data_IF_839935148029
#
_entry.id   IF_839935148029
#
_cell.length_a   1.000
_cell.length_b   1.000
_cell.length_c   1.000
_cell.angle_alpha   90.00
_cell.angle_beta   90.00
_cell.angle_gamma   90.00
#
_symmetry.space_group_name_H-M   'P 1'
#
loop_
_entity.id
_entity.type
_entity.pdbx_description
1 polymer ?
#
# COMPACT_ATOMS: atom_id res chain seq x y z
N UNK A 1 -40.65 -9.40 -12.50
CA UNK A 1 -39.16 -10.56 -14.42
C UNK A 1 -39.64 -9.35 -15.46
N UNK A 2 -38.52 -8.46 -15.23
CA UNK A 2 -38.05 -7.58 -16.19
C UNK A 2 -36.61 -7.37 -16.16
N UNK A 3 -35.73 -8.17 -17.15
CA UNK A 3 -34.47 -7.78 -16.94
C UNK A 3 -33.92 -6.89 -17.61
N UNK A 4 -33.09 -5.54 -16.96
CA UNK A 4 -32.40 -4.59 -17.48
C UNK A 4 -31.47 -5.13 -18.20
N UNK A 5 -31.12 -4.23 -18.87
CA UNK A 5 -30.17 -4.25 -19.93
C UNK A 5 -28.80 -4.02 -19.28
N UNK A 6 -27.58 -4.02 -19.03
CA UNK A 6 -25.98 -3.48 -18.83
C UNK A 6 -25.86 -3.03 -20.51
N UNK A 7 -24.94 -1.52 -20.15
CA UNK A 7 -24.27 -1.49 -21.51
C UNK A 7 -23.09 -1.05 -20.86
N UNK A 8 -22.40 -1.84 -21.68
CA UNK A 8 -21.06 -1.56 -21.75
C UNK A 8 -20.31 -0.44 -22.36
N UNK A 9 -19.16 0.22 -22.24
CA UNK A 9 -19.01 0.92 -23.47
C UNK A 9 -17.14 0.71 -24.28
N UNK A 10 -18.04 0.05 -25.52
CA UNK A 10 -17.20 0.13 -27.42
C UNK A 10 -15.73 -0.53 -26.81
N UNK A 11 -15.34 -1.18 -27.45
CA UNK A 11 -13.78 -1.33 -27.83
C UNK A 11 -13.77 -0.81 -29.34
N UNK A 12 -13.30 -0.21 -29.73
CA UNK A 12 -12.49 0.26 -30.83
C UNK A 12 -11.44 -0.44 -31.31
N UNK A 13 -11.92 -0.93 -32.44
CA UNK A 13 -11.41 -1.73 -33.32
C UNK A 13 -11.12 -0.80 -34.67
N UNK A 14 -10.19 -0.85 -35.19
CA UNK A 14 -9.35 -0.11 -36.25
C UNK A 14 -9.11 -1.74 -37.67
N UNK A 15 -9.73 -1.49 -38.72
CA UNK A 15 -9.69 -2.54 -40.02
C UNK A 15 -9.13 -2.00 -40.67
N UNK A 16 -7.59 -3.12 -40.96
CA UNK A 16 -7.06 -2.99 -41.98
C UNK A 16 -7.09 -3.70 -43.30
N UNK A 17 -7.40 -3.28 -44.22
CA UNK A 17 -7.79 -3.60 -45.97
C UNK A 17 -6.45 -4.52 -46.22
N UNK A 18 -6.81 -5.92 -46.04
CA UNK A 18 -6.02 -7.20 -47.24
C UNK A 18 -6.16 -6.34 -49.11
N UNK A 19 -4.86 -6.36 -49.73
CA UNK A 19 -4.93 -6.37 -50.97
C UNK A 19 -3.85 -7.46 -51.64
N UNK A 20 -4.19 -8.58 -52.36
CA UNK A 20 -3.31 -9.19 -52.62
C UNK A 20 -3.39 -8.91 -54.13
N UNK A 21 -1.41 -9.34 -54.59
CA UNK A 21 -1.66 -9.53 -56.36
C UNK A 21 0.09 -9.67 -56.30
N UNK A 22 0.55 -10.92 -56.22
CA UNK A 22 2.07 -11.53 -56.44
C UNK A 22 2.16 -11.63 -58.36
N UNK A 23 3.05 -12.40 -58.90
CA UNK A 23 4.43 -12.20 -58.35
C UNK A 23 5.07 -12.37 -59.24
N UNK A 24 6.69 -12.62 -58.89
CA UNK A 24 7.58 -13.28 -59.32
C UNK A 24 9.62 -13.18 -59.12
N UNK A 25 9.70 -14.75 -59.21
CA UNK A 25 11.10 -15.16 -58.56
C UNK A 25 12.44 -14.40 -59.12
N UNK A 26 13.63 -13.98 -58.69
CA UNK A 26 14.72 -14.25 -58.77
C UNK A 26 15.73 -14.70 -57.69
N UNK A 27 16.45 -15.80 -57.27
CA UNK A 27 17.73 -15.76 -56.55
C UNK A 27 18.83 -15.48 -57.80
N UNK A 28 20.12 -15.76 -57.27
CA UNK A 28 20.84 -16.31 -56.25
C UNK A 28 21.92 -15.24 -55.57
N UNK A 29 22.67 -15.43 -54.69
CA UNK A 29 24.27 -16.29 -54.49
C UNK A 29 24.74 -16.63 -53.13
N UNK A 30 24.89 -17.89 -53.03
CA UNK A 30 26.23 -18.41 -51.34
C UNK A 30 27.45 -17.12 -51.60
N UNK A 31 28.13 -17.26 -50.21
CA UNK A 31 29.36 -17.24 -50.11
C UNK A 31 29.53 -17.85 -48.59
N UNK A 32 30.15 -18.98 -48.95
CA UNK A 32 31.02 -19.56 -47.98
C UNK A 32 31.97 -18.43 -47.03
N UNK A 33 32.12 -19.09 -45.90
CA UNK A 33 33.82 -18.92 -45.50
C UNK A 33 33.60 -20.21 -44.36
N UNK A 34 33.97 -21.38 -44.07
CA UNK A 34 34.70 -21.93 -43.16
C UNK A 34 35.93 -21.62 -43.04
N UNK A 35 36.10 -21.41 -41.31
CA UNK A 35 37.47 -22.06 -40.72
C UNK A 35 38.22 -21.00 -39.85
N UNK A 36 37.54 -22.28 -38.59
CA UNK A 36 38.62 -22.22 -37.62
C UNK A 36 39.94 -23.26 -37.92
N UNK A 37 41.52 -23.20 -36.75
CA UNK A 37 40.83 -24.01 -35.53
C UNK A 37 42.32 -23.84 -34.65
N UNK A 38 42.47 -24.05 -33.40
CA UNK A 38 42.53 -24.43 -32.32
C UNK A 38 43.34 -23.61 -31.69
N UNK A 39 43.70 -23.49 -30.13
CA UNK A 39 43.81 -25.00 -29.36
C UNK A 39 44.23 -24.50 -28.00
N UNK A 40 44.43 -25.40 -26.98
CA UNK A 40 45.42 -25.50 -25.89
C UNK A 40 45.25 -24.19 -24.82
N UNK A 41 44.86 -23.86 -23.18
CA UNK A 41 45.96 -24.89 -22.49
C UNK A 41 44.32 -24.87 -21.15
N UNK A 42 44.32 -25.62 -20.36
CA UNK A 42 43.90 -25.69 -19.16
C UNK A 42 45.12 -25.62 -18.04
N UNK A 43 44.27 -24.83 -17.41
CA UNK A 43 45.09 -24.74 -15.97
C UNK A 43 44.01 -25.09 -14.52
N UNK A 44 44.07 -26.04 -13.57
CA UNK A 44 43.57 -26.71 -12.60
C UNK A 44 44.41 -26.22 -11.57
N UNK A 45 43.40 -25.54 -10.80
CA UNK A 45 43.43 -25.42 -9.55
C UNK A 45 42.56 -25.60 -8.40
N UNK A 46 42.97 -27.00 -8.10
CA UNK A 46 42.54 -27.94 -6.41
C UNK A 46 42.97 -26.25 -5.52
N UNK A 47 42.60 -26.28 -4.65
CA UNK A 47 43.36 -26.12 -3.16
C UNK A 47 42.29 -26.29 -1.79
N UNK A 48 42.74 -27.47 -1.19
CA UNK A 48 42.23 -28.56 0.04
C UNK A 48 41.81 -27.33 0.87
N UNK A 49 40.70 -28.15 1.81
CA UNK A 49 40.28 -28.63 3.13
C UNK A 49 40.43 -27.62 4.19
N UNK A 50 39.20 -27.57 5.09
CA UNK A 50 39.73 -27.88 6.49
C UNK A 50 39.56 -26.27 7.43
N UNK A 51 38.60 -26.54 8.11
CA UNK A 51 38.38 -26.24 9.65
C UNK A 51 37.26 -26.20 10.32
N UNK A 52 36.67 -27.11 11.01
CA UNK A 52 35.28 -27.28 11.72
C UNK A 52 35.92 -26.62 13.19
N UNK A 53 34.97 -25.89 13.85
CA UNK A 53 35.36 -25.26 15.02
C UNK A 53 34.07 -25.42 15.86
N UNK A 54 34.13 -26.27 16.32
CA UNK A 54 33.06 -26.88 17.58
C UNK A 54 32.93 -25.65 18.82
N UNK A 55 31.86 -24.74 19.08
CA UNK A 55 32.12 -24.26 20.30
C UNK A 55 30.63 -24.39 21.58
N UNK A 56 31.45 -24.99 22.40
CA UNK A 56 30.39 -25.77 23.46
C UNK A 56 29.53 -24.72 24.62
N UNK A 57 28.45 -25.48 24.44
CA UNK A 57 28.00 -25.56 25.70
C UNK A 57 28.06 -25.46 27.31
N UNK A 58 27.39 -24.69 27.88
CA UNK A 58 27.81 -24.19 29.18
C UNK A 58 27.60 -22.75 29.39
N UNK A 59 26.21 -22.50 30.62
CA UNK A 59 26.08 -23.36 31.85
C UNK A 59 24.50 -22.61 31.68
N UNK A 60 24.06 -23.73 32.74
CA UNK A 60 23.08 -23.48 33.78
C UNK A 60 22.68 -22.54 34.83
N UNK A 61 21.13 -22.04 34.80
CA UNK A 61 20.79 -21.65 36.24
C UNK A 61 19.30 -21.51 36.27
N UNK A 62 18.60 -22.83 36.38
CA UNK A 62 17.22 -23.24 36.81
C UNK A 62 16.79 -22.70 38.31
N UNK A 63 16.18 -21.88 38.43
CA UNK A 63 15.67 -21.66 39.86
C UNK A 63 14.51 -21.33 40.12
N UNK A 64 13.05 -22.15 40.25
CA UNK A 64 12.01 -22.35 41.63
C UNK A 64 11.11 -21.23 41.30
N UNK A 65 9.91 -21.81 41.56
CA UNK A 65 8.73 -21.53 41.62
C UNK A 65 8.87 -21.04 43.21
N UNK A 66 7.64 -20.53 44.12
CA UNK A 66 6.63 -20.41 44.64
C UNK A 66 6.27 -19.06 45.43
N UNK A 67 4.51 -19.24 45.45
CA UNK A 67 4.09 -17.84 46.16
C UNK A 67 3.51 -17.26 47.34
N UNK A 68 3.45 -16.29 47.76
CA UNK A 68 2.35 -16.58 48.90
C UNK A 68 1.98 -14.58 49.00
N UNK A 69 1.11 -13.90 49.41
CA UNK A 69 0.07 -14.46 50.24
C UNK A 69 -1.16 -13.20 49.99
N UNK A 70 -2.20 -13.47 49.75
CA UNK A 70 -3.88 -13.19 50.45
C UNK A 70 -3.37 -12.48 51.63
N UNK A 71 -4.12 -11.48 52.00
CA UNK A 71 -4.75 -11.13 53.22
C UNK A 71 -5.93 -9.88 53.54
N UNK A 72 -7.07 -10.50 53.44
CA UNK A 72 -8.16 -10.20 54.45
C UNK A 72 -8.89 -8.59 54.41
N UNK A 73 -10.08 -8.52 54.17
CA UNK A 73 -11.20 -7.91 54.66
C UNK A 73 -11.54 -6.89 55.66
N UNK A 74 -11.91 -5.76 55.49
CA UNK A 74 -13.14 -5.39 56.65
C UNK A 74 -12.48 -4.91 58.45
N UNK A 75 -13.60 -4.15 59.15
CA UNK A 75 -14.37 -2.99 58.33
C UNK A 75 -14.28 -2.19 60.06
N UNK A 76 -15.56 -1.02 60.05
CA UNK A 76 -15.85 0.12 61.08
C UNK A 76 -15.18 1.10 61.52
N UNK A 77 -16.20 2.25 61.08
CA UNK A 77 -16.87 2.85 62.36
C UNK A 77 -17.92 4.17 61.79
N UNK A 78 -19.33 4.24 61.95
CA UNK A 78 -20.09 5.42 62.01
C UNK A 78 -19.85 6.54 63.52
N UNK A 79 -19.92 7.47 63.56
CA UNK A 79 -20.90 8.68 63.86
C UNK A 79 -20.96 10.01 63.08
N UNK A 80 -22.55 9.85 62.95
CA UNK A 80 -23.90 10.45 63.38
C UNK A 80 -23.59 12.07 63.56
N UNK A 81 -24.43 12.85 63.75
CA UNK A 81 -25.59 13.77 63.76
C UNK A 81 -25.94 15.02 63.33
N UNK A 82 -26.90 14.89 62.42
CA UNK A 82 -28.14 15.77 62.67
C UNK A 82 -28.74 17.43 62.38
N UNK A 83 -29.62 17.35 61.36
CA UNK A 83 -30.48 18.52 61.96
C UNK A 83 -30.51 19.69 60.30
N UNK A 84 -31.21 20.31 60.07
CA UNK A 84 -32.61 20.19 59.51
C UNK A 84 -33.18 20.82 58.64
N UNK A 85 -34.18 21.08 57.62
CA UNK A 85 -34.33 21.47 56.54
C UNK A 85 -35.52 22.53 55.77
N UNK A 86 -35.63 23.16 54.77
CA UNK A 86 -36.57 23.75 53.95
C UNK A 86 -35.82 25.18 53.71
N UNK A 87 -35.73 25.26 52.39
CA UNK A 87 -36.83 26.03 51.07
C UNK A 87 -36.82 27.44 50.56
N UNK A 88 -35.77 27.98 50.16
CA UNK A 88 -36.58 29.19 49.15
C UNK A 88 -35.80 29.00 47.78
N UNK A 89 -36.60 28.81 46.55
CA UNK A 89 -36.52 29.42 45.35
C UNK A 89 -36.16 30.84 45.11
N UNK A 90 -34.94 31.03 44.53
CA UNK A 90 -34.97 32.29 43.92
C UNK A 90 -33.75 31.77 42.28
N UNK A 91 -35.13 31.53 41.65
CA UNK A 91 -34.95 31.59 40.15
C UNK A 91 -34.56 33.07 39.57
N UNK A 92 -33.48 32.69 39.12
CA UNK A 92 -32.47 34.34 38.10
C UNK A 92 -32.43 32.96 37.08
N UNK A 93 -33.20 33.10 35.61
CA UNK A 93 -32.54 32.63 34.82
C UNK A 93 -31.72 33.77 33.92
N UNK A 94 -30.72 33.05 33.84
CA UNK A 94 -29.71 33.41 32.36
C UNK A 94 -28.97 32.52 31.89
N UNK A 95 -29.98 32.09 31.14
CA UNK A 95 -29.96 31.54 29.50
C UNK A 95 -28.58 31.10 29.46
N UNK A 96 -28.15 29.94 29.19
CA UNK A 96 -27.35 29.12 29.05
C UNK A 96 -28.18 28.45 28.54
N UNK A 97 -28.86 28.48 27.37
CA UNK A 97 -29.14 27.49 26.40
C UNK A 97 -28.65 27.96 24.94
N UNK A 98 -27.37 28.25 25.12
CA UNK A 98 -26.14 28.05 24.58
C UNK A 98 -25.27 26.79 24.80
N UNK A 99 -26.18 25.84 25.73
CA UNK A 99 -25.39 24.45 25.49
C UNK A 99 -25.58 24.00 24.23
N UNK A 100 -24.60 23.44 23.79
CA UNK A 100 -24.80 22.37 22.44
C UNK A 100 -25.42 21.89 21.51
N UNK A 101 -25.55 23.57 20.75
CA UNK A 101 -25.78 22.84 19.30
C UNK A 101 -24.99 21.77 18.91
N UNK A 102 -25.24 20.74 18.84
CA UNK A 102 -23.71 19.75 17.97
C UNK A 102 -23.19 20.51 16.49
N UNK A 103 -21.85 20.00 16.45
CA UNK A 103 -21.86 20.01 15.02
C UNK A 103 -21.62 19.24 14.29
N UNK A 104 -22.39 19.32 12.87
CA UNK A 104 -21.75 17.76 11.50
C UNK A 104 -20.93 18.48 11.15
N UNK A 105 -19.96 17.15 10.57
CA UNK A 105 -19.49 17.14 9.84
C UNK A 105 -19.83 16.45 8.65
N UNK A 106 -19.72 16.81 7.27
CA UNK A 106 -20.31 16.19 6.40
C UNK A 106 -18.96 15.58 5.35
N UNK A 107 -18.80 13.93 5.14
CA UNK A 107 -17.83 13.91 4.40
C UNK A 107 -18.34 13.70 3.01
N UNK A 108 -17.34 14.05 1.58
CA UNK A 108 -17.56 13.86 0.04
C UNK A 108 -15.84 12.98 -0.20
N UNK A 109 -16.20 11.86 0.01
CA UNK A 109 -14.55 11.37 -0.60
C UNK A 109 -14.81 10.30 -1.49
N UNK A 110 -14.29 10.53 -2.67
CA UNK A 110 -14.27 9.43 -3.80
C UNK A 110 -12.98 8.61 -4.20
N UNK A 111 -13.19 7.65 -4.57
CA UNK A 111 -11.52 6.82 -4.90
C UNK A 111 -11.16 5.47 -3.52
N UNK A 112 -11.85 5.79 -2.09
CA UNK A 112 -12.08 4.80 -1.58
C UNK A 112 -12.17 3.51 -2.02
N UNK A 113 -12.01 2.25 -1.73
CA UNK A 113 -12.24 0.71 -1.10
C UNK A 113 -12.64 0.49 -0.34
N UNK A 114 -13.05 -1.22 -0.23
CA UNK A 114 -13.42 -1.87 1.08
C UNK A 114 -12.33 -2.40 1.84
N UNK A 115 -12.24 -2.03 2.91
CA UNK A 115 -10.75 -2.58 3.62
C UNK A 115 -11.03 -4.17 4.20
N UNK A 116 -11.93 -4.40 3.75
CA UNK A 116 -12.46 -5.76 4.39
C UNK A 116 -12.23 -5.74 5.73
N UNK A 117 -12.83 -7.12 6.52
CA UNK A 117 -13.02 -7.27 8.00
C UNK A 117 -11.78 -7.18 8.63
N UNK A 118 -12.15 -6.35 9.60
CA UNK A 118 -11.02 -5.76 10.70
C UNK A 118 -10.50 -4.34 10.75
N UNK A 119 -10.70 -3.73 9.83
CA UNK A 119 -10.17 -2.68 9.60
C UNK A 119 -11.30 -1.79 9.00
N UNK A 120 -11.37 0.16 9.65
CA UNK A 120 -12.34 0.73 9.04
C UNK A 120 -11.06 1.94 9.03
N UNK A 121 -12.13 2.96 8.10
CA UNK A 121 -11.76 4.24 7.92
C UNK A 121 -11.94 5.58 9.20
N UNK A 122 -11.31 5.87 9.98
CA UNK A 122 -11.67 6.65 10.89
C UNK A 122 -11.64 8.33 10.27
N UNK A 123 -11.73 8.68 10.87
CA UNK A 123 -11.41 10.47 10.80
C UNK A 123 -10.97 10.91 11.77
N UNK A 124 -10.52 12.38 11.54
CA UNK A 124 -9.95 12.66 13.17
C UNK A 124 -9.85 14.18 12.59
N UNK A 125 -10.48 15.18 13.24
CA UNK A 125 -10.16 16.62 13.58
C UNK A 125 -9.42 16.66 14.38
N UNK A 126 -8.38 18.11 13.66
CA UNK A 126 -6.94 18.58 14.70
C UNK A 126 -7.32 19.91 15.57
N UNK A 127 -7.28 20.00 16.60
CA UNK A 127 -8.08 20.75 17.77
C UNK A 127 -6.73 20.73 18.85
N UNK A 128 -6.48 22.44 18.47
CA UNK A 128 -5.17 22.63 19.89
C UNK A 128 -4.10 21.50 18.95
N UNK A 129 -3.66 21.10 18.09
CA UNK A 129 -2.66 19.91 17.59
C UNK A 129 -2.98 18.52 18.31
N UNK A 130 -3.99 18.36 18.80
CA UNK A 130 -4.23 17.31 18.95
C UNK A 130 -5.52 16.67 18.42
N UNK A 131 -5.09 14.86 17.87
CA UNK A 131 -6.73 14.39 16.85
C UNK A 131 -7.59 14.05 17.55
N UNK A 132 -8.88 14.53 17.38
CA UNK A 132 -10.43 14.31 17.96
C UNK A 132 -11.41 13.23 17.34
N UNK A 133 -10.97 12.08 17.19
CA UNK A 133 -12.23 11.13 16.40
C UNK A 133 -13.49 11.60 16.21
N UNK A 134 -13.69 11.08 14.79
CA UNK A 134 -15.09 11.64 14.03
C UNK A 134 -15.87 10.95 13.90
N UNK A 135 -15.54 9.25 14.45
CA UNK A 135 -16.14 8.05 14.04
C UNK A 135 -15.59 7.57 12.98
N UNK A 136 -16.05 6.08 13.11
CA UNK A 136 -15.40 4.77 12.22
C UNK A 136 -16.25 5.32 10.83
N UNK A 137 -16.16 4.55 9.85
CA UNK A 137 -17.21 4.39 9.04
C UNK A 137 -16.44 3.29 7.60
N UNK A 138 -17.30 2.37 7.29
CA UNK A 138 -16.70 1.37 6.31
C UNK A 138 -17.16 1.85 4.41
N UNK A 139 -16.62 1.69 3.77
CA UNK A 139 -16.47 1.76 2.35
C UNK A 139 -17.21 0.15 1.70
N UNK A 140 -18.03 -0.20 1.25
CA UNK A 140 -18.58 -0.99 0.31
C UNK A 140 -17.95 -1.32 -1.17
N UNK A 141 -18.26 -2.60 -1.46
CA UNK A 141 -17.54 -2.98 -2.91
C UNK A 141 -17.62 -1.79 -3.98
N UNK A 142 -18.56 -1.22 -3.80
CA UNK A 142 -19.30 0.07 -5.22
C UNK A 142 -18.66 1.20 -4.39
N UNK A 143 -17.79 1.51 -3.57
CA UNK A 143 -17.13 2.28 -3.02
C UNK A 143 -17.81 3.38 -2.07
N UNK A 144 -18.86 3.16 -1.82
CA UNK A 144 -19.77 3.64 -1.06
C UNK A 144 -19.66 3.79 0.49
N UNK A 145 -19.72 4.91 1.19
CA UNK A 145 -19.19 4.72 2.21
C UNK A 145 -20.76 4.40 2.94
N UNK A 146 -20.35 3.94 4.36
CA UNK A 146 -21.46 3.64 5.41
C UNK A 146 -21.94 4.72 5.70
N UNK A 147 -21.19 5.51 5.83
CA UNK A 147 -22.02 7.15 6.81
C UNK A 147 -21.17 8.32 6.26
N UNK A 148 -21.51 9.64 5.72
CA UNK A 148 -21.39 10.88 5.34
C UNK A 148 -20.74 11.34 6.49
N UNK A 149 -22.16 11.61 7.41
CA UNK A 149 -22.55 12.51 8.68
C UNK A 149 -22.28 11.89 9.74
N UNK A 150 -21.44 12.64 10.62
CA UNK A 150 -21.04 12.50 12.04
C UNK A 150 -21.25 13.70 13.31
N UNK A 151 -21.67 13.57 13.70
CA UNK A 151 -21.93 14.37 15.37
C UNK A 151 -20.64 14.98 16.02
N UNK A 152 -20.18 15.81 15.65
CA UNK A 152 -19.01 16.02 16.51
C UNK A 152 -19.06 17.36 17.62
N UNK A 153 -18.81 17.11 18.98
CA UNK A 153 -19.09 17.77 19.99
C UNK A 153 -17.53 18.25 20.32
N UNK A 154 -17.59 19.47 19.61
CA UNK A 154 -16.21 20.11 19.30
C UNK A 154 -16.46 21.51 18.90
N UNK A 155 -16.13 23.15 19.28
CA UNK A 155 -15.96 23.98 18.22
C UNK A 155 -15.10 23.82 16.94
N UNK A 156 -15.69 23.41 15.85
CA UNK A 156 -15.29 24.03 14.49
C UNK A 156 -14.78 25.17 14.36
N UNK A 157 -14.78 25.84 14.51
CA UNK A 157 -13.93 27.01 14.49
C UNK A 157 -12.21 26.69 15.21
N UNK A 158 -12.04 25.36 15.70
CA UNK A 158 -11.10 25.35 16.59
C UNK A 158 -10.21 24.42 15.91
N UNK A 159 -10.80 23.95 15.15
CA UNK A 159 -10.31 22.70 14.06
C UNK A 159 -9.04 23.25 13.13
N UNK A 160 -8.45 22.66 13.00
CA UNK A 160 -6.80 23.56 11.85
C UNK A 160 -7.35 22.76 11.17
N UNK A 161 -7.30 20.97 11.07
CA UNK A 161 -6.71 20.08 9.71
C UNK A 161 -8.23 18.98 10.02
N UNK A 162 -8.41 18.11 8.81
CA UNK A 162 -9.04 16.94 9.14
C UNK A 162 -7.72 15.92 8.43
N UNK A 163 -8.31 14.70 9.22
CA UNK A 163 -7.15 13.51 8.78
C UNK A 163 -8.11 12.21 8.45
N UNK A 164 -7.61 11.67 7.59
CA UNK A 164 -8.47 9.93 7.64
C UNK A 164 -7.44 9.47 7.68
N UNK A 165 -7.58 7.95 8.73
CA UNK A 165 -6.92 7.41 8.53
C UNK A 165 -7.40 5.56 8.09
N UNK A 166 -6.93 4.75 8.19
CA UNK A 166 -6.95 3.26 8.42
C UNK A 166 -6.69 2.84 9.62
N UNK A 167 -7.64 1.95 10.46
CA UNK A 167 -7.75 1.86 11.84
C UNK A 167 -7.78 0.57 11.74
N UNK A 168 -7.16 -0.20 13.28
CA UNK A 168 -7.93 -1.72 12.74
C UNK A 168 -9.28 -1.20 13.43
N UNK A 169 -10.34 -2.66 13.62
CA UNK A 169 -11.65 -2.58 13.78
C UNK A 169 -11.82 -4.08 14.42
N UNK A 170 -12.30 -4.67 15.55
CA UNK A 170 -12.44 -3.04 16.99
C UNK A 170 -10.68 -2.91 17.32
N UNK A 171 -10.47 -1.49 17.37
CA UNK A 171 -9.61 -0.52 18.12
C UNK A 171 -9.58 -0.73 19.67
N UNK A 172 -8.14 -0.88 20.26
CA UNK A 172 -8.66 -0.78 21.64
C UNK A 172 -7.29 0.32 21.81
N UNK A 173 -6.33 1.35 21.25
CA UNK A 173 -5.71 2.17 20.77
C UNK A 173 -6.38 3.55 20.62
N UNK A 174 -7.00 4.61 21.28
CA UNK A 174 -7.76 5.77 21.09
C UNK A 174 -6.62 6.87 20.28
N UNK A 175 -5.78 6.44 20.13
CA UNK A 175 -5.10 7.56 18.77
C UNK A 175 -4.80 7.01 17.47
N UNK A 176 -4.70 7.87 16.67
CA UNK A 176 -4.83 7.26 15.29
C UNK A 176 -3.71 6.42 15.32
N UNK A 177 -3.44 5.79 13.83
CA UNK A 177 -2.54 4.20 13.40
C UNK A 177 -1.66 5.57 13.10
N UNK A 178 -0.36 5.05 12.40
CA UNK A 178 0.23 5.64 11.42
C UNK A 178 0.03 5.64 10.07
N UNK A 179 -1.07 4.96 9.57
CA UNK A 179 -1.67 5.10 8.36
C UNK A 179 -2.41 6.38 7.54
N UNK A 180 -1.93 7.23 7.84
CA UNK A 180 -2.83 8.51 7.31
C UNK A 180 -2.80 8.58 5.68
N UNK A 181 -4.30 8.13 5.19
CA UNK A 181 -4.57 8.44 4.09
C UNK A 181 -4.46 9.57 3.19
N UNK A 182 -5.58 10.38 4.01
CA UNK A 182 -6.01 11.76 3.52
C UNK A 182 -5.59 12.86 4.07
N UNK A 183 -5.55 14.27 4.26
CA UNK A 183 -5.35 15.15 4.63
C UNK A 183 -5.85 16.40 3.96
N UNK A 184 -6.20 17.47 4.76
CA UNK A 184 -6.40 18.71 4.85
C UNK A 184 -6.84 19.96 5.82
N UNK A 185 -6.00 21.39 5.54
CA UNK A 185 -6.05 22.57 6.56
C UNK A 185 -7.89 22.47 6.17
N UNK A 186 -8.67 22.85 7.79
CA UNK A 186 -9.90 23.60 7.73
C UNK A 186 -9.68 25.06 7.34
N UNK A 187 -10.15 25.44 6.37
CA UNK A 187 -10.01 26.99 6.25
C UNK A 187 -12.28 27.61 5.89
N UNK A 188 -12.64 28.10 7.05
CA UNK A 188 -14.16 28.59 7.42
C UNK A 188 -14.89 27.55 7.12
N UNK A 189 -14.70 25.94 7.80
CA UNK A 189 -15.45 24.92 8.26
C UNK A 189 -14.99 24.13 6.66
N UNK A 190 -14.22 24.45 6.07
CA UNK A 190 -14.12 23.78 4.52
C UNK A 190 -12.48 22.97 4.54
N UNK A 191 -12.37 21.60 4.16
CA UNK A 191 -11.21 21.27 4.13
C UNK A 191 -10.98 20.83 2.69
N UNK A 192 -10.05 20.66 2.11
CA UNK A 192 -9.95 19.79 0.44
C UNK A 192 -8.48 18.36 0.91
N UNK A 193 -9.59 17.40 0.41
CA UNK A 193 -8.68 16.36 1.05
C UNK A 193 -8.05 15.68 0.15
N UNK A 194 -6.38 15.67 0.50
CA UNK A 194 -5.60 14.63 -0.73
C UNK A 194 -4.53 13.73 0.18
N UNK A 195 -3.80 12.96 -0.58
CA UNK A 195 -2.61 12.40 -0.24
C UNK A 195 -1.51 13.16 0.01
N UNK A 196 -1.53 14.30 -0.69
CA UNK A 196 -0.31 15.14 -0.29
C UNK A 196 -0.36 15.92 0.69
N UNK A 197 -1.13 16.23 1.33
CA UNK A 197 -0.86 17.39 2.69
C UNK A 197 -0.10 16.17 3.94
N UNK A 198 0.47 17.24 4.19
CA UNK A 198 1.74 16.95 5.32
C UNK A 198 1.46 15.89 6.69
N UNK A 199 -0.08 16.06 6.83
CA UNK A 199 -0.79 14.80 7.49
C UNK A 199 -1.27 13.73 7.10
N UNK A 200 -0.87 13.51 6.00
CA UNK A 200 -1.07 12.27 4.86
C UNK A 200 0.16 11.56 4.74
N UNK A 201 0.51 11.49 3.12
CA UNK A 201 2.05 10.81 2.76
C UNK A 201 2.70 12.31 2.67
N UNK A 202 2.25 13.08 2.52
CA UNK A 202 3.08 14.76 2.51
C UNK A 202 3.61 14.35 1.25
N UNK A 203 3.31 13.80 0.23
CA UNK A 203 3.80 14.12 -1.40
C UNK A 203 2.90 13.66 -2.35
N UNK A 204 2.87 15.01 -3.40
CA UNK A 204 2.43 15.01 -4.27
C UNK A 204 2.75 14.36 -5.65
N UNK A 205 3.82 13.42 -5.85
CA UNK A 205 4.10 12.78 -6.72
C UNK A 205 4.33 13.25 -8.22
N UNK A 206 4.27 14.99 -8.10
CA UNK A 206 4.23 15.36 -9.37
C UNK A 206 4.97 15.43 -10.25
N UNK A 207 7.05 14.84 -9.08
CA UNK A 207 7.94 14.80 -9.85
C UNK A 207 8.64 13.61 -10.31
N UNK A 208 7.33 12.33 -9.93
CA UNK A 208 8.05 10.49 -10.31
C UNK A 208 8.56 10.83 -11.99
N UNK A 209 9.57 10.44 -12.33
CA UNK A 209 9.76 9.79 -13.27
C UNK A 209 11.02 8.32 -13.19
N UNK A 210 10.28 7.19 -13.44
CA UNK A 210 10.73 5.61 -13.53
C UNK A 210 10.55 4.74 -14.03
N UNK A 211 11.26 4.09 -14.21
CA UNK A 211 11.56 2.43 -15.48
C UNK A 211 11.42 1.68 -14.73
N UNK A 212 11.37 0.37 -15.66
CA UNK A 212 11.78 -1.13 -15.21
C UNK A 212 12.41 -1.68 -16.45
N UNK A 213 13.23 -2.46 -16.29
CA UNK A 213 13.85 -3.46 -16.78
C UNK A 213 13.11 -4.69 -17.67
N UNK A 214 13.14 -5.82 -18.13
CA UNK A 214 12.84 -7.36 -18.25
C UNK A 214 14.46 -7.94 -18.37
N UNK A 215 14.46 -8.69 -17.21
CA UNK A 215 15.98 -9.78 -17.33
C UNK A 215 15.73 -10.80 -16.33
N UNK A 216 16.53 -11.73 -16.17
CA UNK A 216 16.51 -12.72 -15.14
C UNK A 216 17.74 -12.14 -14.09
N UNK A 217 17.01 -11.72 -12.78
CA UNK A 217 18.37 -11.07 -12.04
C UNK A 217 18.82 -11.91 -10.90
N UNK A 218 18.22 -13.02 -10.77
CA UNK A 218 18.79 -14.11 -9.56
C UNK A 218 19.07 -14.80 -10.64
N UNK A 219 20.48 -15.32 -10.40
CA UNK A 219 21.58 -16.42 -10.96
C UNK A 219 20.79 -18.06 -10.77
N UNK A 220 19.91 -17.81 -9.93
CA UNK A 220 19.47 -18.86 -9.81
C UNK A 220 19.09 -19.82 -10.66
N UNK A 221 20.00 -21.15 -11.38
CA UNK A 221 19.50 -22.35 -11.87
C UNK A 221 18.45 -21.65 -12.98
N UNK A 222 19.24 -21.31 -14.20
CA UNK A 222 18.37 -20.51 -15.40
C UNK A 222 18.18 -22.30 -16.59
N UNK A 223 16.99 -22.73 -16.76
CA UNK A 223 16.57 -23.88 -17.49
C UNK A 223 16.65 -23.44 -19.00
N UNK A 224 16.21 -24.37 -19.64
CA UNK A 224 16.27 -23.78 -21.77
C UNK A 224 15.45 -23.12 -21.91
N UNK A 225 14.15 -23.27 -20.96
CA UNK A 225 12.96 -22.19 -21.14
C UNK A 225 12.90 -21.42 -20.50
N UNK A 226 13.52 -20.16 -19.60
CA UNK A 226 13.62 -19.52 -19.16
C UNK A 226 14.29 -18.31 -20.21
N UNK A 227 13.92 -17.29 -19.96
CA UNK A 227 14.42 -15.88 -20.99
C UNK A 227 14.33 -14.79 -19.92
N UNK A 228 14.81 -14.16 -20.13
CA UNK A 228 14.99 -12.42 -19.70
C UNK A 228 13.46 -12.22 -19.31
N UNK A 229 12.20 -12.20 -20.09
CA UNK A 229 10.79 -12.63 -20.17
C UNK A 229 10.48 -12.43 -18.59
N UNK A 230 10.77 -13.61 -17.90
CA UNK A 230 10.78 -13.84 -17.01
C UNK A 230 10.81 -13.31 -15.46
N UNK A 231 11.69 -12.42 -15.94
CA UNK A 231 11.96 -11.36 -14.62
C UNK A 231 11.80 -9.91 -15.32
N UNK A 232 11.18 -9.11 -13.64
CA UNK A 232 11.43 -7.74 -14.06
C UNK A 232 12.36 -6.98 -12.84
N UNK A 233 12.31 -6.05 -13.15
CA UNK A 233 13.23 -5.11 -12.14
C UNK A 233 12.81 -3.71 -12.25
N UNK A 234 13.07 -2.48 -11.32
CA UNK A 234 12.78 -1.80 -10.82
C UNK A 234 13.76 -0.88 -11.14
N UNK A 235 14.89 -0.64 -11.82
CA UNK A 235 16.19 -0.38 -12.09
C UNK A 235 16.53 1.24 -11.86
N UNK A 236 15.22 2.03 -11.93
CA UNK A 236 15.23 3.44 -11.95
C UNK A 236 14.02 3.60 -11.59
N UNK A 237 13.65 3.82 -9.80
CA UNK A 237 12.51 4.51 -9.53
C UNK A 237 13.03 5.61 -8.64
N UNK A 238 12.48 6.56 -9.09
CA UNK A 238 12.14 7.93 -8.19
C UNK A 238 10.99 8.36 -7.68
N UNK A 239 11.14 8.13 -6.41
CA UNK A 239 9.88 7.89 -5.53
C UNK A 239 10.75 8.81 -4.13
N UNK A 240 9.06 9.33 -3.32
CA UNK A 240 9.67 10.21 -2.13
C UNK A 240 10.09 8.95 -0.89
N UNK A 241 10.30 9.45 0.13
CA UNK A 241 10.10 8.88 1.53
C UNK A 241 8.90 8.47 1.79
N UNK A 242 8.63 7.16 2.64
CA UNK A 242 7.67 7.38 2.93
C UNK A 242 7.09 7.85 4.24
N UNK A 243 6.02 7.94 5.03
CA UNK A 243 6.07 7.74 6.02
C UNK A 243 5.83 6.65 7.00
N UNK A 244 5.92 6.73 8.40
CA UNK A 244 5.31 5.25 8.59
C UNK A 244 3.89 4.84 8.21
N UNK A 245 3.91 3.66 8.44
CA UNK A 245 2.58 2.92 8.33
C UNK A 245 2.18 2.50 7.07
N UNK A 246 3.37 3.00 5.83
CA UNK A 246 3.48 2.82 4.26
C UNK A 246 4.70 2.15 3.79
N UNK A 247 4.50 1.21 3.03
CA UNK A 247 5.51 0.60 2.25
C UNK A 247 5.22 1.15 0.23
N UNK A 248 6.41 1.01 -0.19
CA UNK A 248 5.88 0.68 -1.72
C UNK A 248 6.03 -0.89 -1.82
N UNK A 249 5.06 -1.05 -3.20
CA UNK A 249 4.81 -2.51 -3.74
C UNK A 249 5.04 -2.47 -4.76
N UNK A 250 5.97 -3.25 -5.81
CA UNK A 250 6.04 -3.62 -7.21
C UNK A 250 4.75 -4.52 -7.77
N UNK A 251 4.27 -5.15 -8.71
CA UNK A 251 3.52 -5.72 -9.20
C UNK A 251 3.71 -5.94 -10.76
N UNK A 252 3.52 -7.30 -11.28
CA UNK A 252 3.28 -7.77 -12.59
C UNK A 252 1.45 -7.94 -12.43
N UNK A 253 0.27 -7.62 -13.39
CA UNK A 253 -0.88 -7.55 -13.26
C UNK A 253 -1.26 -7.91 -14.63
N UNK A 254 -1.30 -9.66 -14.52
CA UNK A 254 -2.05 -10.19 -15.75
C UNK A 254 -3.11 -10.87 -16.00
N UNK A 255 -3.55 -12.27 -16.61
CA UNK A 255 -4.72 -12.37 -16.69
C UNK A 255 -5.43 -13.10 -15.57
N UNK A 256 -4.94 -13.44 -14.78
CA UNK A 256 -5.07 -14.30 -13.64
C UNK A 256 -5.09 -13.42 -12.32
N UNK A 257 -4.41 -11.78 -12.51
CA UNK A 257 -4.73 -11.48 -11.20
C UNK A 257 -3.17 -10.78 -10.88
N UNK A 258 -3.14 -9.80 -10.06
CA UNK A 258 -2.04 -9.29 -9.98
C UNK A 258 -0.73 -10.54 -8.85
N UNK A 259 0.33 -10.08 -9.28
CA UNK A 259 1.59 -10.69 -8.41
C UNK A 259 2.68 -10.07 -8.07
N UNK A 260 2.46 -10.30 -6.75
CA UNK A 260 3.60 -9.30 -6.10
C UNK A 260 5.04 -9.75 -6.74
N UNK A 261 5.61 -8.37 -7.08
CA UNK A 261 7.33 -8.52 -6.98
C UNK A 261 8.08 -8.47 -5.74
N UNK A 262 7.41 -8.11 -4.94
CA UNK A 262 8.21 -7.54 -3.34
C UNK A 262 8.04 -6.27 -2.78
N UNK A 263 7.71 -6.14 -1.92
CA UNK A 263 7.79 -4.90 -0.87
C UNK A 263 9.04 -3.83 -1.12
N UNK A 264 9.65 -3.06 -1.20
CA UNK A 264 10.28 -2.07 -0.62
C UNK A 264 10.32 -0.98 0.13
N UNK A 265 10.99 -0.53 0.85
CA UNK A 265 10.96 0.78 1.69
C UNK A 265 11.98 1.76 0.86
N UNK A 266 13.13 1.34 0.60
CA UNK A 266 14.14 2.31 -0.48
C UNK A 266 13.97 2.13 -1.76
N UNK A 267 13.63 2.67 -2.76
CA UNK A 267 13.49 2.51 -4.34
C UNK A 267 14.51 1.88 -5.20
N UNK A 268 15.77 2.63 -4.52
CA UNK A 268 17.47 2.28 -4.99
C UNK A 268 17.74 0.81 -3.79
N UNK A 269 17.13 0.16 -3.59
CA UNK A 269 17.86 -0.96 -2.77
C UNK A 269 16.86 -2.32 -2.80
N UNK A 270 17.68 -3.40 -2.69
CA UNK A 270 16.10 -4.93 -2.78
C UNK A 270 15.12 -4.85 -1.78
N UNK A 271 14.39 -5.48 -2.88
CA UNK A 271 12.86 -5.78 -1.55
C UNK A 271 13.25 -6.50 -0.26
N UNK A 272 12.52 -6.29 0.35
CA UNK A 272 12.03 -6.85 1.69
C UNK A 272 12.40 -8.41 1.51
N UNK A 273 11.54 -9.26 1.15
CA UNK A 273 11.62 -10.77 0.78
C UNK A 273 13.13 -11.00 -0.67
N UNK A 274 13.83 -9.98 -0.94
CA UNK A 274 14.86 -10.38 -1.37
C UNK A 274 15.14 -10.64 -3.34
N UNK A 275 14.79 -11.74 -3.19
CA UNK A 275 14.21 -12.43 -4.51
C UNK A 275 12.97 -13.45 -4.96
N UNK A 276 12.01 -13.22 -3.38
CA UNK A 276 11.16 -13.73 -3.52
C UNK A 276 10.83 -15.93 -3.62
N UNK A 277 9.72 -15.82 -3.46
CA UNK A 277 9.72 -17.15 -3.89
C UNK A 277 9.57 -18.31 -4.92
N UNK A 278 9.36 -17.07 -5.94
CA UNK A 278 9.17 -17.34 -7.15
C UNK A 278 10.33 -17.65 -8.08
N UNK A 279 11.63 -17.20 -7.74
CA UNK A 279 12.89 -16.97 -8.18
C UNK A 279 13.69 -18.48 -8.50
N UNK A 280 12.96 -19.58 -8.41
CA UNK A 280 13.72 -21.01 -8.81
C UNK A 280 14.85 -21.29 -8.06
N UNK A 281 15.29 -20.59 -7.41
CA UNK A 281 16.76 -21.09 -6.70
C UNK A 281 16.93 -19.94 -5.60
N UNK A 282 17.75 -20.42 -4.66
CA UNK A 282 18.68 -19.41 -3.91
C UNK A 282 19.65 -18.43 -4.62
N UNK A 283 19.21 -17.24 -4.50
CA UNK A 283 19.72 -16.26 -5.35
C UNK A 283 20.36 -15.11 -4.66
N UNK A 284 21.07 -13.82 -5.00
CA UNK A 284 20.50 -12.79 -4.49
C UNK A 284 20.02 -12.15 -5.92
N UNK A 285 18.92 -11.42 -5.95
CA UNK A 285 18.63 -10.19 -7.09
C UNK A 285 19.36 -9.15 -7.03
N UNK A 286 19.61 -7.92 -8.25
CA UNK A 286 19.70 -6.76 -8.19
C UNK A 286 19.60 -6.13 -6.71
N UNK A 287 20.46 -4.77 -7.08
CA UNK A 287 20.19 -3.57 -5.84
C UNK A 287 19.21 -2.99 -6.12
N UNK A 288 18.32 -3.52 -6.44
CA UNK A 288 16.84 -2.50 -6.87
C UNK A 288 15.73 -3.47 -6.95
N UNK A 289 14.57 -2.96 -6.71
CA UNK A 289 13.43 -4.10 -6.73
C UNK A 289 12.99 -4.59 -7.57
N UNK A 290 12.41 -5.84 -7.46
CA UNK A 290 11.83 -6.82 -8.39
C UNK A 290 12.22 -8.18 -8.19
N UNK A 291 11.35 -9.25 -9.40
CA UNK A 291 11.30 -10.41 -8.96
C UNK A 291 11.54 -11.24 -10.29
N UNK A 292 12.24 -12.17 -10.20
CA UNK A 292 12.16 -13.19 -11.20
C UNK A 292 11.12 -14.20 -11.07
N UNK A 293 9.95 -14.50 -12.40
CA UNK A 293 9.05 -15.81 -11.71
C UNK A 293 9.57 -16.52 -12.74
N UNK A 294 10.46 -17.75 -11.99
CA UNK A 294 11.08 -18.77 -12.97
C UNK A 294 10.09 -20.46 -12.55
N UNK A 295 9.64 -20.32 -11.47
CA UNK A 295 8.46 -20.99 -10.96
C UNK A 295 7.09 -20.93 -10.56
N UNK A 296 6.48 -21.38 -11.27
CA UNK A 296 6.10 -21.73 -13.08
C UNK A 296 6.70 -20.13 -13.62
N UNK A 297 7.15 -21.02 -14.77
CA UNK A 297 7.98 -19.79 -15.51
C UNK A 297 6.68 -18.45 -16.59
N UNK A 298 6.76 -17.18 -16.36
CA UNK A 298 5.69 -16.59 -16.72
C UNK A 298 6.56 -16.00 -17.63
N UNK A 299 5.77 -15.71 -18.80
CA UNK A 299 6.04 -14.83 -19.52
C UNK A 299 5.10 -13.10 -19.76
N UNK A 300 6.06 -12.86 -19.23
CA UNK A 300 5.32 -11.15 -18.77
C UNK A 300 5.06 -10.30 -19.95
N UNK A 301 5.41 -10.45 -21.32
CA UNK A 301 5.02 -10.12 -22.28
C UNK A 301 3.71 -10.52 -23.41
N UNK A 302 3.14 -11.25 -22.27
CA UNK A 302 1.92 -11.91 -22.98
C UNK A 302 0.38 -11.13 -22.08
N UNK A 303 0.81 -10.31 -22.19
CA UNK A 303 -0.57 -9.45 -21.46
C UNK A 303 -0.57 -8.75 -20.13
N UNK A 304 0.75 -8.65 -19.52
CA UNK A 304 0.64 -8.52 -18.13
C UNK A 304 0.59 -6.68 -18.40
N UNK A 305 0.75 -5.95 -17.27
CA UNK A 305 1.12 -4.50 -16.99
C UNK A 305 1.77 -5.01 -15.47
N UNK A 306 2.67 -3.71 -15.55
CA UNK A 306 3.66 -3.25 -14.07
C UNK A 306 3.31 -2.17 -13.42
N UNK A 307 3.17 -2.02 -11.94
CA UNK A 307 2.62 -1.14 -11.19
C UNK A 307 3.63 -1.11 -10.06
N UNK A 308 3.65 -0.10 -9.17
CA UNK A 308 4.26 0.34 -8.42
C UNK A 308 2.84 0.95 -7.28
N UNK A 309 2.18 0.54 -6.13
CA UNK A 309 1.68 1.13 -5.16
C UNK A 309 2.18 1.42 -3.78
N UNK A 310 1.71 1.91 -3.05
CA UNK A 310 1.97 2.45 -2.22
C UNK A 310 0.71 1.19 -0.76
N UNK A 311 1.56 0.95 -0.19
CA UNK A 311 0.34 -0.36 0.19
C UNK A 311 0.45 0.32 1.98
N UNK A 312 -0.40 0.16 2.63
CA UNK A 312 -0.60 0.38 4.38
C UNK A 312 0.45 -0.78 4.91
N UNK A 313 1.03 -0.45 6.13
CA UNK A 313 2.00 -1.70 6.98
C UNK A 313 1.17 -1.27 8.71
N UNK A 314 0.25 -2.36 8.93
CA UNK A 314 0.35 -3.92 8.48
C UNK A 314 -0.24 -4.04 6.86
N UNK A 315 -0.35 -5.03 6.11
CA UNK A 315 -0.98 -4.92 4.80
C UNK A 315 -1.59 -6.66 5.34
N UNK A 316 -3.38 -6.61 5.07
CA UNK A 316 -4.33 -7.53 5.27
C UNK A 316 -4.59 -7.81 3.55
N UNK A 317 -4.19 -7.50 2.63
CA UNK A 317 -4.52 -7.72 1.37
C UNK A 317 -3.44 -8.44 0.41
N UNK A 318 -3.91 -9.82 -0.28
CA UNK A 318 -3.04 -10.13 -1.73
C UNK A 318 -3.44 -8.76 -2.56
N UNK A 319 -4.16 -7.77 -2.45
CA UNK A 319 -4.53 -7.16 -3.94
C UNK A 319 -3.39 -6.09 -3.50
N UNK A 320 -3.13 -5.22 -4.80
CA UNK A 320 -2.13 -3.77 -4.77
C UNK A 320 -3.51 -2.81 -4.36
N UNK A 321 -2.88 -2.12 -3.13
CA UNK A 321 -4.00 -1.36 -2.68
C UNK A 321 -4.38 0.00 -3.62
N UNK A 322 -5.17 1.22 -3.28
CA UNK A 322 -5.93 1.71 -4.23
C UNK A 322 -4.99 2.45 -4.56
N UNK A 323 -3.96 3.40 -3.90
CA UNK A 323 -2.37 4.45 -4.66
C UNK A 323 -1.74 3.74 -5.35
N UNK A 324 -2.02 4.10 -6.40
CA UNK A 324 -1.23 3.31 -7.49
C UNK A 324 -0.52 4.74 -8.11
N UNK A 325 0.64 5.18 -7.78
CA UNK A 325 1.06 6.30 -8.72
C UNK A 325 1.52 6.21 -9.61
N UNK A 326 2.45 4.54 -10.04
CA UNK A 326 3.19 4.33 -11.43
C UNK A 326 2.04 3.33 -11.75
N UNK A 327 2.17 3.07 -13.40
CA UNK A 327 1.47 2.27 -13.94
C UNK A 327 2.16 2.07 -15.19
N UNK A 328 2.68 1.04 -15.72
CA UNK A 328 2.53 0.56 -17.12
C UNK A 328 1.28 -0.28 -17.45
N UNK A 329 0.53 0.38 -18.59
CA UNK A 329 -0.52 -1.05 -18.82
C UNK A 329 -0.03 -1.71 -19.53
N UNK A 330 0.65 -2.59 -20.10
CA UNK A 330 1.12 -3.11 -20.90
C UNK A 330 2.97 -3.21 -21.11
N UNK A 331 3.63 -4.45 -20.77
CA UNK A 331 4.76 -4.81 -20.74
C UNK A 331 5.15 -5.06 -21.52
N UNK A 332 5.75 -4.33 -22.53
CA UNK A 332 6.26 -4.58 -24.05
C UNK A 332 7.56 -5.36 -24.47
N UNK A 333 7.60 -5.85 -25.62
CA UNK A 333 8.85 -6.78 -25.98
C UNK A 333 9.80 -6.11 -26.53
N UNK A 334 10.61 -5.38 -25.57
CA UNK A 334 11.89 -4.49 -26.18
C UNK A 334 13.20 -5.06 -26.17
N UNK A 335 13.43 -6.07 -26.54
CA UNK A 335 14.62 -7.09 -25.61
C UNK A 335 15.31 -6.93 -24.33
N UNK A 336 16.19 -7.67 -23.88
CA UNK A 336 16.94 -8.44 -23.34
C UNK A 336 17.53 -6.59 -21.93
N UNK A 337 17.13 -6.01 -20.92
CA UNK A 337 17.05 -5.42 -20.12
C UNK A 337 17.29 -3.66 -21.00
N UNK A 338 15.95 -4.05 -21.93
CA UNK A 338 15.58 -2.89 -22.73
C UNK A 338 14.38 -1.95 -21.53
N UNK A 339 14.47 -0.59 -21.56
CA UNK A 339 14.12 0.15 -20.59
C UNK A 339 12.39 0.82 -21.14
N UNK A 340 11.84 0.45 -20.09
CA UNK A 340 10.45 0.79 -20.34
C UNK A 340 9.62 1.55 -19.22
N UNK A 341 8.89 2.73 -19.72
CA UNK A 341 8.73 3.56 -18.71
C UNK A 341 7.59 3.47 -17.56
N UNK A 342 7.59 3.98 -16.65
CA UNK A 342 6.05 3.96 -15.67
C UNK A 342 5.30 5.16 -16.16
N UNK A 343 4.59 5.43 -16.76
CA UNK A 343 3.49 6.00 -16.50
C UNK A 343 3.04 6.58 -15.02
N UNK A 344 2.53 8.63 -14.72
CA UNK A 344 2.21 8.75 -14.03
C UNK A 344 0.94 8.16 -14.00
N UNK A 345 -0.21 8.28 -12.52
CA UNK A 345 -1.40 7.64 -12.41
C UNK A 345 -2.11 7.92 -11.61
N UNK A 346 -1.39 10.17 -11.10
CA UNK A 346 -1.59 10.44 -10.10
C UNK A 346 -3.12 10.76 -10.04
N UNK A 347 -4.12 10.68 -11.24
CA UNK A 347 -5.49 10.71 -11.17
C UNK A 347 -6.57 9.88 -11.14
N UNK A 348 -5.89 8.58 -10.26
CA UNK A 348 -6.85 7.50 -9.33
C UNK A 348 -6.16 7.53 -8.06
N UNK A 349 -5.82 8.66 -7.34
CA UNK A 349 -5.75 9.02 -5.91
C UNK A 349 -7.11 9.64 -5.48
N UNK A 350 -7.21 8.78 -4.41
CA UNK A 350 -8.20 9.46 -4.03
C UNK A 350 -8.29 10.63 -3.12
N UNK A 351 -9.73 11.59 -3.24
CA UNK A 351 -9.66 12.73 -2.93
C UNK A 351 -11.25 13.56 -2.54
N UNK A 352 -10.96 14.10 -1.77
CA UNK A 352 -12.36 14.37 -1.50
C UNK A 352 -12.75 15.83 -0.89
N UNK A 353 -13.94 16.24 0.09
CA UNK A 353 -14.02 17.64 0.78
C UNK A 353 -14.55 17.40 2.35
N UNK A 354 -14.38 17.94 3.48
CA UNK A 354 -15.20 17.80 4.43
C UNK A 354 -15.61 19.27 4.44
N UNK A 355 -17.12 19.27 5.01
CA UNK A 355 -17.88 20.29 5.56
C UNK A 355 -18.21 20.27 7.20
N UNK A 356 -17.94 21.56 7.37
CA UNK A 356 -18.30 21.11 9.35
C UNK A 356 -19.35 22.62 9.18
N UNK A 357 -20.09 22.23 9.75
CA UNK A 357 -21.79 22.53 10.08
C UNK A 357 -22.08 23.18 11.26
N UNK A 358 -23.51 23.76 11.48
CA UNK A 358 -24.32 23.79 12.58
C UNK A 358 -25.52 22.39 12.52
N UNK A 359 -25.46 21.71 13.37
CA UNK A 359 -26.82 20.51 13.25
C UNK A 359 -27.98 21.12 13.21
N UNK A 360 -28.61 21.16 11.95
CA UNK A 360 -29.82 22.14 11.86
C UNK A 360 -31.39 21.51 12.98
#
# INVERSE_FOLDING_TARGET
>A
MKLQHWIFPLLVTAALALSACGPAASAPTESETAAQPEAIATEEMASEEMAEGEMKEGDMAEATEEPMAEATEEPMAEADATATPEEEMKSDDMDSDEAMMGHTLSLEIAGLEDLGEGWAYEGWLIIDGAPVSTGLFDVDADGMLSSHDFSVDVDPATATAFVLTIEPSPDADPAPSAVHLLGGDIVDGMAELSVAHPAALGADFSAIDSSYILGIGALASVTADNSYRNGIWFDKLNLPALPAGWLYEGWVVGPDGPITTGRFADPNAMDLDGSGPAAGGPGTGPGFPGQDYLTPAIDLTTGYAAVISIEPEPDNSPMPFLLKPLVDSTIDDVGDHGSQPLESNLGSLPTGTVHMGMMQ
#
